data_IF_525807134933
#
_entry.id   IF_525807134933
#
_cell.length_a   1.000
_cell.length_b   1.000
_cell.length_c   1.000
_cell.angle_alpha   90.00
_cell.angle_beta   90.00
_cell.angle_gamma   90.00
#
_symmetry.space_group_name_H-M   'P 1'
#
loop_
_entity.id
_entity.type
_entity.pdbx_description
1 polymer ?
#
# COMPACT_ATOMS: atom_id res chain seq x y z
N UNK A 1 25.82 -8.46 -7.77
CA UNK A 1 24.34 -8.04 -7.77
C UNK A 1 23.65 -9.15 -6.95
N UNK A 2 23.56 -8.72 -5.91
CA UNK A 2 23.22 -10.14 -4.68
C UNK A 2 21.76 -10.51 -4.85
N UNK A 3 21.04 -11.09 -5.57
CA UNK A 3 20.00 -11.71 -5.36
C UNK A 3 19.74 -11.97 -3.75
N UNK A 4 19.17 -10.95 -2.83
CA UNK A 4 18.46 -11.73 -1.74
C UNK A 4 17.47 -12.40 -2.58
N UNK A 5 17.34 -14.03 -1.46
CA UNK A 5 15.93 -14.73 -1.54
C UNK A 5 15.25 -13.82 -1.04
N UNK A 6 14.17 -14.18 -1.19
CA UNK A 6 12.90 -13.34 -1.05
C UNK A 6 12.81 -14.71 0.62
N UNK A 7 12.56 -13.61 1.51
CA UNK A 7 12.05 -14.71 2.65
C UNK A 7 11.15 -15.38 2.37
N UNK A 8 10.20 -16.54 2.99
CA UNK A 8 9.81 -17.54 2.65
C UNK A 8 8.51 -16.86 3.58
N UNK A 9 7.52 -15.97 3.37
CA UNK A 9 6.59 -15.64 3.87
C UNK A 9 5.21 -16.51 4.64
N UNK A 10 5.35 -17.81 4.29
CA UNK A 10 4.75 -18.77 4.65
C UNK A 10 4.89 -19.81 5.87
N UNK A 11 6.23 -19.41 6.10
CA UNK A 11 6.83 -20.15 7.49
C UNK A 11 7.05 -18.86 8.54
N UNK A 12 6.30 -17.78 8.31
CA UNK A 12 6.39 -16.63 9.34
C UNK A 12 5.34 -16.23 10.21
N UNK A 13 5.28 -16.39 11.56
CA UNK A 13 4.51 -15.59 12.61
C UNK A 13 4.25 -14.74 13.06
N UNK A 14 5.54 -14.17 12.77
CA UNK A 14 6.11 -12.52 12.68
C UNK A 14 6.71 -11.95 11.50
N UNK A 15 6.60 -10.85 11.39
CA UNK A 15 7.86 -10.68 10.37
C UNK A 15 9.14 -10.09 11.18
N UNK A 16 10.12 -10.49 10.35
CA UNK A 16 11.37 -10.70 10.73
C UNK A 16 12.08 -9.05 10.78
N UNK A 17 11.47 -8.39 11.58
CA UNK A 17 11.91 -6.92 12.89
C UNK A 17 13.45 -7.22 12.98
N UNK A 18 14.44 -6.75 11.89
CA UNK A 18 15.73 -6.16 12.38
C UNK A 18 15.38 -4.74 12.59
N UNK A 19 15.46 -4.95 14.23
CA UNK A 19 15.25 -3.61 14.89
C UNK A 19 15.75 -3.32 15.75
N UNK A 20 17.26 -2.90 15.43
CA UNK A 20 18.27 -2.01 16.34
C UNK A 20 17.43 -1.01 17.83
N UNK A 21 16.32 -0.82 17.52
CA UNK A 21 15.23 0.02 18.61
C UNK A 21 14.55 -1.11 20.03
N UNK A 22 15.47 -2.39 19.75
CA UNK A 22 14.79 -3.39 20.84
C UNK A 22 16.02 -2.93 21.98
N UNK A 23 16.21 -1.93 22.39
CA UNK A 23 16.83 -1.74 23.55
C UNK A 23 16.24 -1.60 24.73
N UNK A 24 15.31 -2.35 25.05
CA UNK A 24 14.64 -2.32 26.23
C UNK A 24 13.24 -3.21 26.26
N UNK A 25 13.30 -4.53 25.98
CA UNK A 25 12.58 -5.22 25.91
C UNK A 25 10.95 -4.89 25.78
N UNK A 26 10.96 -3.52 24.81
CA UNK A 26 9.40 -3.33 24.65
C UNK A 26 9.02 -3.29 23.67
N UNK A 27 8.16 -4.33 23.21
CA UNK A 27 7.90 -4.39 21.73
C UNK A 27 6.38 -3.48 21.58
N UNK A 28 7.05 -2.39 20.59
CA UNK A 28 6.42 -1.73 20.53
C UNK A 28 5.41 -2.09 18.81
N UNK A 29 3.93 -2.21 19.42
CA UNK A 29 3.16 -2.45 18.46
C UNK A 29 2.64 -1.28 17.42
N UNK A 30 1.95 -1.30 16.00
CA UNK A 30 1.54 -0.60 15.51
C UNK A 30 0.04 -1.06 14.82
N UNK A 31 -1.06 -0.97 15.52
CA UNK A 31 -2.28 -0.72 14.97
C UNK A 31 -2.72 -0.04 13.75
N UNK A 32 -2.98 -0.93 12.37
CA UNK A 32 -3.46 -0.24 11.12
C UNK A 32 -4.82 -0.72 10.99
N UNK A 33 -6.08 0.65 11.34
CA UNK A 33 -7.43 -0.18 10.71
C UNK A 33 -7.98 1.02 10.09
N UNK A 34 -9.00 0.17 9.65
CA UNK A 34 -10.74 1.31 8.77
C UNK A 34 -11.41 0.25 9.26
N UNK A 35 -12.46 1.06 8.90
CA UNK A 35 -13.93 0.57 8.96
C UNK A 35 -13.94 -0.87 8.86
N UNK A 36 -13.83 -1.32 8.35
CA UNK A 36 -14.40 -2.69 7.62
C UNK A 36 -12.89 -3.99 7.36
N UNK A 37 -12.20 -2.95 7.84
CA UNK A 37 -10.86 -4.27 7.18
C UNK A 37 -10.34 -4.48 5.92
N UNK A 38 -11.15 -4.47 5.13
CA UNK A 38 -11.25 -4.95 3.73
C UNK A 38 -10.67 -4.06 2.54
N UNK A 39 -10.27 -2.75 2.46
CA UNK A 39 -9.89 -2.34 1.25
C UNK A 39 -8.57 -1.20 2.24
N UNK A 40 -9.01 -0.03 2.56
CA UNK A 40 -7.94 0.66 3.13
C UNK A 40 -6.84 0.35 3.63
N UNK A 41 -7.15 -0.47 5.40
CA UNK A 41 -6.00 -0.40 5.91
C UNK A 41 -5.01 -1.54 5.37
N UNK A 42 -5.64 -2.54 4.86
CA UNK A 42 -5.13 -3.61 3.76
C UNK A 42 -4.09 -3.18 2.63
N UNK A 43 -4.21 -2.15 2.15
CA UNK A 43 -3.79 -1.50 0.89
C UNK A 43 -2.23 -0.92 1.50
N UNK A 44 -2.40 -0.70 2.95
CA UNK A 44 -1.35 0.22 3.35
C UNK A 44 -0.43 -0.95 4.16
N UNK A 45 -0.73 -2.07 5.10
CA UNK A 45 -0.28 -2.90 5.32
C UNK A 45 0.62 -3.85 3.76
N UNK A 46 -0.28 -3.85 3.26
CA UNK A 46 0.57 -4.41 1.63
C UNK A 46 1.85 -3.75 1.15
N UNK A 47 1.22 -2.62 0.70
CA UNK A 47 2.51 -1.48 0.35
C UNK A 47 3.40 -1.21 1.16
N UNK A 48 3.39 -1.10 2.77
CA UNK A 48 4.47 -1.30 3.53
C UNK A 48 5.84 -2.29 3.61
N UNK A 49 4.12 -4.05 3.57
CA UNK A 49 4.83 -5.05 3.76
C UNK A 49 6.07 -5.11 2.10
N UNK A 50 5.30 -4.88 0.58
CA UNK A 50 6.15 -4.80 0.10
C UNK A 50 7.56 -4.00 -0.05
N UNK A 51 7.67 -2.69 0.54
CA UNK A 51 8.60 -2.02 0.32
C UNK A 51 9.77 -2.14 1.64
N UNK A 52 9.02 -3.04 2.61
CA UNK A 52 10.14 -3.23 3.72
C UNK A 52 10.42 -4.58 3.37
N UNK A 53 10.32 -5.45 2.70
CA UNK A 53 10.24 -6.86 2.22
C UNK A 53 11.29 -6.84 0.96
N UNK A 54 10.76 -6.18 -0.17
CA UNK A 54 11.18 -6.06 -1.59
C UNK A 54 10.33 -7.10 -2.13
N UNK A 55 9.24 -7.65 -1.98
CA UNK A 55 8.56 -8.69 -2.43
C UNK A 55 7.33 -8.34 -3.47
N UNK A 56 6.76 -9.20 -4.34
CA UNK A 56 6.14 -8.25 -5.43
C UNK A 56 4.89 -8.42 -5.00
N UNK A 57 3.75 -7.54 -4.94
CA UNK A 57 2.22 -6.93 -4.85
C UNK A 57 1.70 -8.68 -4.97
N UNK A 58 1.47 -9.74 -6.02
CA UNK A 58 1.05 -10.68 -5.82
C UNK A 58 0.73 -11.60 -4.61
N UNK A 59 2.48 -11.89 -4.03
CA UNK A 59 2.96 -12.76 -2.83
C UNK A 59 2.58 -12.11 -1.98
N UNK A 60 2.41 -10.91 -1.46
CA UNK A 60 2.49 -10.19 -0.49
C UNK A 60 0.78 -10.23 -0.07
N UNK A 61 -0.17 -9.64 -1.54
CA UNK A 61 -1.70 -9.76 -0.96
C UNK A 61 -2.20 -11.20 -0.67
N UNK A 62 -1.40 -12.61 -1.38
CA UNK A 62 -1.66 -14.04 -1.16
C UNK A 62 -1.61 -13.87 0.41
N UNK A 63 -0.26 -13.25 0.90
CA UNK A 63 -0.02 -13.32 2.48
C UNK A 63 -0.71 -12.97 3.17
N UNK A 64 -1.03 -11.84 2.81
CA UNK A 64 -2.28 -10.82 3.85
C UNK A 64 -3.78 -11.31 4.27
N UNK A 65 -3.47 -11.79 2.58
CA UNK A 65 -4.97 -12.85 2.73
C UNK A 65 -5.01 -14.34 3.78
N UNK A 66 -3.76 -14.73 3.56
CA UNK A 66 -3.53 -16.03 4.44
C UNK A 66 -4.10 -15.95 5.63
N UNK A 67 -3.58 -14.74 6.21
CA UNK A 67 -3.70 -14.39 7.82
C UNK A 67 -5.15 -14.38 8.09
N UNK A 68 -5.93 -14.25 7.33
CA UNK A 68 -7.52 -14.52 8.06
C UNK A 68 -8.41 -15.59 7.58
N UNK A 69 -8.90 -15.82 8.62
CA UNK A 69 -9.89 -17.09 8.64
C UNK A 69 -10.85 -17.23 7.28
N UNK A 70 -11.18 -16.03 6.84
CA UNK A 70 -12.12 -15.43 5.75
C UNK A 70 -11.27 -14.52 5.22
N UNK A 71 -10.57 -14.81 3.67
CA UNK A 71 -10.20 -13.79 2.88
C UNK A 71 -11.09 -12.52 2.44
N UNK A 72 -10.91 -12.08 3.58
CA UNK A 72 -12.17 -10.74 3.26
C UNK A 72 -10.98 -9.25 2.74
N UNK A 73 -9.72 -9.66 2.77
CA UNK A 73 -8.70 -8.75 2.22
C UNK A 73 -8.85 -8.83 0.63
N UNK A 74 -9.70 -7.18 0.46
CA UNK A 74 -9.48 -6.85 -1.12
C UNK A 74 -9.48 -5.75 -1.45
N UNK A 75 -8.38 -5.50 -1.56
CA UNK A 75 -8.65 -3.92 -2.20
C UNK A 75 -9.17 -3.42 -3.24
N UNK A 76 -9.69 -2.03 -3.26
CA UNK A 76 -10.39 -1.54 -4.33
C UNK A 76 -9.92 -1.97 -5.49
N UNK A 77 -9.87 -1.59 -6.63
CA UNK A 77 -9.36 -1.49 -8.16
C UNK A 77 -8.35 -0.62 -8.05
N UNK A 78 -8.99 0.14 -7.60
CA UNK A 78 -8.05 1.87 -7.50
C UNK A 78 -7.10 1.62 -6.60
N UNK A 79 -6.92 0.96 -5.55
CA UNK A 79 -5.84 0.62 -4.92
C UNK A 79 -4.77 -0.87 -5.12
N UNK A 80 -5.11 -1.38 -5.70
CA UNK A 80 -4.66 -2.23 -6.38
C UNK A 80 -4.16 -1.94 -7.34
N UNK A 81 -4.49 -0.92 -8.76
CA UNK A 81 -3.60 -0.14 -9.87
C UNK A 81 -2.60 0.64 -9.06
N UNK A 82 -2.79 0.79 -7.76
CA UNK A 82 -2.10 2.28 -6.89
C UNK A 82 -0.71 1.41 -6.31
N UNK A 83 -0.68 0.22 -5.89
CA UNK A 83 0.13 -0.54 -5.56
C UNK A 83 0.69 -1.20 -6.79
N UNK A 84 0.14 -1.75 -7.36
CA UNK A 84 1.27 -1.99 -8.81
C UNK A 84 2.04 -1.00 -9.31
N UNK A 85 1.22 0.32 -9.21
CA UNK A 85 2.57 1.69 -9.46
C UNK A 85 3.42 1.60 -8.53
N UNK A 86 3.07 1.47 -7.42
CA UNK A 86 3.75 1.56 -6.45
C UNK A 86 5.17 0.42 -6.42
N UNK A 87 4.72 -0.47 -6.90
CA UNK A 87 6.23 -1.89 -7.13
C UNK A 87 6.89 -1.58 -7.89
N UNK A 88 6.38 -0.60 -9.35
CA UNK A 88 7.01 -0.60 -10.66
C UNK A 88 7.65 0.69 -10.57
N UNK A 89 7.38 1.61 -9.31
CA UNK A 89 8.01 3.01 -9.22
C UNK A 89 9.34 2.54 -8.09
N UNK A 90 9.18 1.63 -8.02
CA UNK A 90 10.81 0.86 -7.05
C UNK A 90 10.27 1.81 -5.48
N UNK A 91 9.24 1.95 -5.02
CA UNK A 91 8.59 2.23 -3.89
C UNK A 91 9.35 3.46 -3.72
N UNK A 92 9.19 4.47 -5.01
CA UNK A 92 9.88 5.88 -5.06
C UNK A 92 9.14 6.62 -6.04
N UNK A 93 7.95 7.35 -6.21
CA UNK A 93 7.28 8.05 -7.38
C UNK A 93 7.85 9.32 -7.93
N UNK A 94 9.17 9.45 -7.10
CA UNK A 94 9.46 10.73 -7.89
C UNK A 94 11.25 10.39 -8.46
N UNK A 95 11.54 11.51 -9.58
CA UNK A 95 12.85 11.14 -9.74
C UNK A 95 13.96 11.92 -9.37
N UNK A 96 13.10 13.07 -8.26
CA UNK A 96 14.19 14.23 -7.76
C UNK A 96 13.50 14.21 -6.45
N UNK A 97 14.69 14.35 -5.36
CA UNK A 97 14.35 14.66 -3.81
C UNK A 97 13.51 15.79 -3.82
N UNK A 98 13.30 17.12 -4.67
CA UNK A 98 12.31 17.70 -4.55
C UNK A 98 10.74 17.45 -4.86
N UNK A 99 10.49 16.20 -5.24
CA UNK A 99 9.29 15.57 -5.33
C UNK A 99 8.97 16.50 -6.48
N UNK A 100 9.17 16.87 -7.51
CA UNK A 100 8.42 17.59 -8.92
C UNK A 100 8.09 17.17 -9.33
N UNK A 101 9.59 15.90 -10.15
CA UNK A 101 9.56 15.43 -11.41
C UNK A 101 8.83 13.68 -10.92
N UNK A 102 7.91 13.37 -11.23
CA UNK A 102 7.65 11.92 -10.92
C UNK A 102 7.59 11.08 -11.80
N UNK A 103 8.16 9.90 -12.16
CA UNK A 103 8.71 8.67 -12.35
C UNK A 103 7.60 8.26 -13.28
N UNK A 104 8.14 8.09 -14.62
CA UNK A 104 7.04 7.68 -16.09
C UNK A 104 5.60 6.87 -15.95
N UNK A 105 6.03 5.87 -14.83
CA UNK A 105 4.85 5.23 -14.13
C UNK A 105 3.75 5.58 -13.72
N UNK A 106 4.07 6.48 -12.40
CA UNK A 106 3.33 7.31 -11.76
C UNK A 106 2.63 8.58 -12.55
N UNK A 107 3.42 9.27 -13.18
CA UNK A 107 3.17 10.48 -14.07
C UNK A 107 1.32 9.65 -14.98
N UNK A 108 1.94 8.73 -15.71
CA UNK A 108 1.03 7.79 -16.58
C UNK A 108 -0.50 7.60 -15.58
N UNK A 109 -0.06 7.77 -14.47
CA UNK A 109 -1.18 7.32 -13.14
C UNK A 109 -1.98 8.24 -13.00
N UNK A 110 -1.56 9.51 -12.65
CA UNK A 110 -1.96 10.46 -12.32
C UNK A 110 -2.62 11.43 -13.95
N UNK A 111 -2.17 10.77 -15.16
CA UNK A 111 -2.51 11.32 -16.51
C UNK A 111 -4.03 10.90 -16.61
N UNK A 112 -3.78 9.49 -15.88
CA UNK A 112 -5.21 8.69 -16.58
C UNK A 112 -6.12 8.92 -15.36
N UNK A 113 -5.91 9.19 -14.46
CA UNK A 113 -6.73 9.96 -13.12
C UNK A 113 -7.16 10.95 -13.41
N UNK A 114 -6.79 12.10 -13.79
CA UNK A 114 -7.18 13.41 -14.77
C UNK A 114 -8.25 13.46 -15.26
N UNK A 115 -8.17 12.27 -16.37
CA UNK A 115 -8.90 12.22 -17.41
C UNK A 115 -10.44 11.71 -16.89
N UNK A 116 -10.23 10.91 -16.27
CA UNK A 116 -11.44 10.27 -15.47
C UNK A 116 -12.21 10.81 -14.35
N UNK A 117 -11.51 11.99 -13.55
CA UNK A 117 -12.01 12.84 -12.83
C UNK A 117 -13.24 13.88 -13.63
N UNK A 118 -12.36 14.49 -14.90
CA UNK A 118 -12.91 15.32 -15.54
C UNK A 118 -14.10 15.02 -16.47
N UNK A 119 -13.84 13.51 -16.66
CA UNK A 119 -15.03 12.84 -17.06
C UNK A 119 -16.11 12.75 -16.52
N UNK A 120 -16.09 12.47 -15.17
CA UNK A 120 -16.89 12.50 -14.19
C UNK A 120 -17.25 13.68 -13.29
N UNK A 121 -16.56 14.69 -13.81
CA UNK A 121 -16.71 16.42 -13.28
C UNK A 121 -16.42 16.55 -11.95
N UNK A 122 -15.43 15.59 -11.18
CA UNK A 122 -15.35 15.59 -10.14
C UNK A 122 -13.48 16.46 -10.39
N UNK A 123 -13.16 16.64 -9.17
CA UNK A 123 -12.08 17.39 -8.55
C UNK A 123 -10.91 16.41 -8.08
N UNK A 124 -11.42 15.62 -7.24
CA UNK A 124 -11.11 14.27 -6.91
C UNK A 124 -10.59 14.79 -5.27
N UNK A 125 -10.72 15.83 -4.79
CA UNK A 125 -11.16 16.60 -3.48
C UNK A 125 -12.22 16.36 -2.50
N UNK A 126 -13.32 15.90 -3.29
CA UNK A 126 -14.85 15.85 -2.87
C UNK A 126 -15.07 15.31 -1.63
N UNK A 127 -15.84 15.80 -0.47
CA UNK A 127 -15.89 15.49 0.69
C UNK A 127 -16.42 13.99 0.71
N UNK A 128 -15.65 13.22 1.81
CA UNK A 128 -15.84 11.49 1.58
C UNK A 128 -17.27 10.84 2.33
N UNK A 129 -18.07 12.42 2.94
CA UNK A 129 -19.34 12.07 3.16
C UNK A 129 -20.12 13.17 2.45
N UNK A 130 -21.62 12.81 2.12
CA UNK A 130 -22.67 13.62 1.51
C UNK A 130 -22.08 14.51 2.63
N UNK A 131 -22.38 16.41 2.20
CA UNK A 131 -22.60 17.51 3.23
C UNK A 131 -23.98 17.47 4.54
N UNK A 132 -25.29 16.81 3.90
CA UNK A 132 -26.29 16.69 4.20
C UNK A 132 -25.87 15.48 5.49
N UNK A 133 -24.88 15.24 6.21
CA UNK A 133 -24.56 14.47 7.88
C UNK A 133 -24.05 15.35 8.32
N UNK A 134 -23.76 16.37 8.31
CA UNK A 134 -22.87 17.45 8.43
C UNK A 134 -23.54 18.65 9.36
N UNK A 135 -25.02 18.20 9.58
CA UNK A 135 -25.92 18.99 9.93
C UNK A 135 -26.63 17.79 11.03
#
# INVERSE_FOLDING_TARGET
MEQLASPDLSSLTSLPIDDDRIKDNKLEAIMVHCDLGISRSPTIIIAYLMRKLHIPLMEVLEFVQSKQPFPRVRPSKNFTRQLQVWEEVGYQVWENKDKTVPKPAYKAFLDDRAALLKEKGLTGNEPLAPLSLLD
#
